data_IF_839930252200
#
_entry.id   IF_839930252200
#
_cell.length_a   1.000
_cell.length_b   1.000
_cell.length_c   1.000
_cell.angle_alpha   90.00
_cell.angle_beta   90.00
_cell.angle_gamma   90.00
#
_symmetry.space_group_name_H-M   'P 1'
#
loop_
_entity.id
_entity.type
_entity.pdbx_description
1 polymer ?
#
# COMPACT_ATOMS: atom_id res chain seq x y z
N UNK A 1 16.50 1.51 0.25
CA UNK A 1 15.34 2.37 -0.12
C UNK A 1 14.42 1.70 -0.50
N UNK A 2 13.00 2.25 -0.29
CA UNK A 2 11.84 1.17 -0.15
C UNK A 2 10.89 2.26 -0.63
N UNK A 3 10.23 1.52 -1.42
CA UNK A 3 8.68 2.08 -2.22
C UNK A 3 7.73 1.96 -1.37
N UNK A 4 6.25 2.91 -1.77
CA UNK A 4 5.24 2.53 -0.69
C UNK A 4 3.88 2.97 -1.18
N UNK A 5 2.19 3.03 -0.93
CA UNK A 5 1.68 3.31 -1.48
C UNK A 5 1.15 4.76 -1.08
N UNK A 6 0.73 5.85 -1.62
CA UNK A 6 0.20 6.64 -0.69
C UNK A 6 -1.46 6.32 -1.28
N UNK A 7 -1.74 6.77 0.21
CA UNK A 7 -3.71 6.23 0.21
C UNK A 7 -4.16 7.91 -0.10
N UNK A 8 -5.23 7.92 -0.65
CA UNK A 8 -6.09 9.18 -0.31
C UNK A 8 -6.31 9.63 0.88
N UNK A 9 -6.76 10.57 1.75
CA UNK A 9 -7.46 10.95 2.44
C UNK A 9 -8.34 10.38 2.78
N UNK A 10 -9.25 10.41 1.72
CA UNK A 10 -10.80 9.89 1.70
C UNK A 10 -10.68 8.27 1.60
N UNK A 11 -9.67 7.80 0.95
CA UNK A 11 -9.66 6.42 1.46
C UNK A 11 -8.90 5.80 2.54
N UNK A 12 -7.95 6.65 3.57
CA UNK A 12 -7.76 6.48 4.51
C UNK A 12 -8.75 6.57 5.63
N UNK A 13 -9.57 7.06 5.22
CA UNK A 13 -10.80 7.86 6.46
C UNK A 13 -11.85 6.74 6.74
N UNK A 14 -12.35 6.30 5.52
CA UNK A 14 -13.21 4.82 4.51
C UNK A 14 -13.06 3.79 5.38
N UNK A 15 -11.61 3.19 4.79
CA UNK A 15 -11.14 2.12 4.69
C UNK A 15 -10.44 1.57 5.64
N UNK A 16 -9.54 2.31 6.70
CA UNK A 16 -8.35 2.05 7.53
C UNK A 16 -9.15 2.33 9.05
N UNK A 17 -8.77 1.46 9.96
CA UNK A 17 -9.73 1.71 11.63
C UNK A 17 -8.47 2.05 12.15
N UNK A 18 -8.36 2.69 12.68
CA UNK A 18 -7.35 3.52 14.10
C UNK A 18 -7.36 2.29 15.57
N UNK A 19 -8.00 1.33 15.28
CA UNK A 19 -8.18 0.44 16.37
C UNK A 19 -7.35 -1.01 16.22
N UNK A 20 -6.73 -0.98 15.29
CA UNK A 20 -5.69 -1.96 14.43
C UNK A 20 -4.07 -1.62 14.27
N UNK A 21 -3.61 -1.92 14.52
CA UNK A 21 -1.89 -1.60 14.09
C UNK A 21 -1.59 -2.13 12.72
N UNK A 22 -1.89 -2.99 12.01
CA UNK A 22 -1.28 -3.43 11.30
C UNK A 22 -2.79 -3.83 10.63
N UNK A 23 -2.15 -3.79 9.19
CA UNK A 23 -3.32 -4.34 7.89
C UNK A 23 -2.28 -5.64 7.12
N UNK A 24 -3.17 -6.23 6.37
CA UNK A 24 -2.31 -7.04 5.72
C UNK A 24 -2.47 -6.59 4.18
N UNK A 25 -1.75 -6.99 3.60
CA UNK A 25 -1.65 -6.42 1.94
C UNK A 25 -1.48 -7.97 0.80
N UNK A 26 -2.37 -7.94 0.68
CA UNK A 26 -1.99 -9.41 -0.80
C UNK A 26 -1.36 -8.62 -1.92
N UNK A 27 -0.28 -9.25 -2.39
CA UNK A 27 0.02 -8.79 -3.74
C UNK A 27 0.60 -9.71 -4.57
N UNK A 28 -0.27 -9.70 -5.44
CA UNK A 28 0.28 -10.89 -6.61
C UNK A 28 1.67 -10.71 -7.12
N UNK A 29 2.01 -12.27 -7.18
CA UNK A 29 2.78 -12.60 -7.13
C UNK A 29 3.69 -13.34 -6.24
N UNK A 30 3.17 -12.95 -4.89
CA UNK A 30 3.47 -13.01 -3.28
C UNK A 30 2.51 -13.79 -2.59
N UNK A 31 3.41 -15.34 -2.03
CA UNK A 31 2.46 -16.39 -1.48
C UNK A 31 1.79 -16.13 0.00
N UNK A 32 2.24 -15.07 0.59
CA UNK A 32 1.92 -14.69 2.02
C UNK A 32 1.52 -13.31 1.95
N UNK A 33 0.60 -13.06 2.59
CA UNK A 33 0.22 -11.41 2.90
C UNK A 33 1.38 -10.67 3.74
N UNK A 34 1.31 -9.48 3.24
CA UNK A 34 2.85 -9.00 3.44
C UNK A 34 2.25 -7.84 4.69
N UNK A 35 2.17 -8.02 6.35
CA UNK A 35 1.83 -6.52 7.26
C UNK A 35 2.08 -6.04 7.25
N UNK A 36 1.44 -5.00 7.63
CA UNK A 36 2.16 -3.10 7.37
C UNK A 36 1.64 -2.82 8.22
N UNK A 37 2.85 -1.76 9.29
CA UNK A 37 2.88 -1.38 10.45
C UNK A 37 2.16 0.04 9.96
N UNK A 38 0.90 0.12 10.34
CA UNK A 38 -0.06 1.39 10.25
C UNK A 38 -0.35 2.49 11.68
N UNK A 39 -0.13 1.47 12.74
CA UNK A 39 0.12 2.17 13.84
C UNK A 39 1.69 3.31 14.10
N UNK A 40 1.17 4.46 13.56
CA UNK A 40 2.58 5.74 13.37
C UNK A 40 1.49 6.76 12.50
N UNK A 41 2.15 7.77 13.52
CA UNK A 41 1.33 9.19 13.46
C UNK A 41 1.82 9.27 11.61
N UNK A 42 2.54 8.95 10.74
CA UNK A 42 3.17 9.13 9.97
C UNK A 42 2.06 8.34 8.59
N UNK A 43 1.84 7.48 8.88
CA UNK A 43 0.14 6.85 8.25
C UNK A 43 -0.82 7.93 8.25
N UNK A 44 -1.59 8.15 9.45
CA UNK A 44 -2.71 8.76 10.16
C UNK A 44 -2.73 10.70 9.56
N UNK A 45 -1.68 10.96 9.33
CA UNK A 45 -1.11 12.34 9.19
C UNK A 45 -1.34 12.72 7.78
N UNK A 46 -0.16 13.56 7.73
CA UNK A 46 -0.05 14.09 5.99
C UNK A 46 0.65 12.92 5.18
N UNK A 47 1.13 12.26 5.39
CA UNK A 47 2.30 10.95 4.24
C UNK A 47 1.23 9.92 3.98
N UNK A 48 0.66 9.16 5.08
CA UNK A 48 -0.59 8.42 4.23
C UNK A 48 -0.03 7.39 3.84
N UNK A 49 1.14 6.44 4.05
CA UNK A 49 2.15 6.13 3.28
C UNK A 49 2.37 4.46 3.62
N UNK A 50 1.53 3.55 2.80
CA UNK A 50 2.03 1.74 3.10
C UNK A 50 3.63 1.90 2.54
N UNK A 51 4.39 1.03 3.20
CA UNK A 51 5.55 1.15 2.98
C UNK A 51 6.17 0.21 3.49
N UNK A 52 6.69 -0.88 2.38
CA UNK A 52 7.09 -2.38 2.56
C UNK A 52 8.07 -2.27 1.41
N UNK A 53 9.40 -3.74 1.65
CA UNK A 53 9.95 -4.02 0.31
C UNK A 53 9.05 -4.61 -1.01
N UNK A 54 8.33 -5.33 -0.50
CA UNK A 54 7.62 -6.09 -0.80
C UNK A 54 6.56 -5.62 -2.19
N UNK A 55 6.04 -4.70 -1.98
CA UNK A 55 5.62 -3.54 -3.01
C UNK A 55 6.39 -3.24 -4.05
N UNK A 56 8.07 -2.64 -3.77
CA UNK A 56 9.29 -2.50 -4.20
C UNK A 56 9.12 -3.17 -5.11
N UNK A 57 9.32 -4.48 -4.86
CA UNK A 57 9.61 -5.50 -5.61
C UNK A 57 8.17 -6.07 -6.60
N UNK A 58 7.47 -5.53 -6.39
CA UNK A 58 6.01 -6.02 -7.02
C UNK A 58 5.95 -4.83 -8.26
N UNK A 59 6.43 -3.72 -8.00
CA UNK A 59 6.88 -2.08 -8.98
C UNK A 59 7.39 -2.69 -9.93
N UNK A 60 8.78 -3.51 -9.19
CA UNK A 60 9.99 -3.93 -10.61
C UNK A 60 9.20 -4.72 -11.37
N UNK A 61 8.72 -6.04 -10.78
CA UNK A 61 8.26 -7.24 -11.72
C UNK A 61 7.29 -6.69 -12.47
N UNK A 62 6.39 -6.84 -12.41
CA UNK A 62 5.15 -5.23 -12.91
C UNK A 62 5.39 -4.75 -13.52
N UNK A 63 6.53 -3.94 -14.18
CA UNK A 63 7.07 -2.57 -14.89
C UNK A 63 6.68 -1.22 -14.56
N UNK A 64 6.37 -1.32 -13.72
CA UNK A 64 5.90 -0.27 -13.10
C UNK A 64 6.99 0.80 -12.66
N UNK A 65 8.00 0.31 -12.52
CA UNK A 65 9.22 1.06 -11.23
C UNK A 65 10.85 0.37 -12.67
N UNK A 66 11.01 1.53 -12.70
CA UNK A 66 11.25 2.46 -12.56
C UNK A 66 10.05 3.67 -13.23
N UNK A 67 10.16 5.31 -12.92
CA UNK A 67 9.13 5.90 -13.73
C UNK A 67 9.58 7.39 -13.49
N UNK A 68 9.15 8.09 -14.25
CA UNK A 68 10.00 9.32 -14.72
C UNK A 68 9.77 10.10 -13.71
N UNK A 69 10.58 11.05 -13.03
CA UNK A 69 10.28 12.05 -12.07
C UNK A 69 9.40 12.56 -11.54
N UNK A 70 8.32 12.38 -10.84
CA UNK A 70 7.28 13.01 -10.38
C UNK A 70 5.89 11.83 -11.12
N UNK A 71 6.12 11.26 -11.84
CA UNK A 71 5.13 10.74 -12.38
C UNK A 71 5.09 9.16 -12.21
N UNK A 72 4.55 8.62 -10.87
CA UNK A 72 4.44 8.23 -10.14
C UNK A 72 3.42 6.69 -10.38
N UNK A 73 3.46 5.39 -10.66
CA UNK A 73 2.20 4.69 -11.08
C UNK A 73 1.11 5.25 -10.51
N UNK A 74 -0.38 4.82 -10.57
CA UNK A 74 -1.35 4.89 -9.85
C UNK A 74 -1.45 3.24 -10.10
N UNK A 75 -1.88 2.60 -8.36
CA UNK A 75 -2.66 1.28 -8.55
C UNK A 75 -3.89 1.20 -8.08
N UNK A 76 -4.65 0.44 -8.17
CA UNK A 76 -5.82 0.38 -6.95
C UNK A 76 -5.85 -0.78 -6.00
N UNK A 77 -6.08 -0.25 -5.09
CA UNK A 77 -6.46 -0.94 -3.44
C UNK A 77 -7.81 -1.62 -3.75
N UNK A 78 -7.73 -2.97 -3.29
CA UNK A 78 -9.07 -3.06 -3.01
C UNK A 78 -9.50 -3.92 -1.71
N UNK A 79 -10.61 -3.48 -0.90
CA UNK A 79 -10.84 -3.84 0.39
C UNK A 79 -11.39 -5.65 -0.04
N UNK A 80 -10.84 -6.88 0.57
CA UNK A 80 -10.81 -7.88 0.64
C UNK A 80 -11.57 -8.32 1.96
N UNK A 81 -10.92 -7.92 3.13
CA UNK A 81 -11.24 -8.28 4.29
C UNK A 81 -11.18 -7.04 5.07
N UNK A 82 -12.48 -6.66 6.38
CA UNK A 82 -11.39 -5.52 7.25
C UNK A 82 -10.06 -5.76 7.51
N UNK A 83 -9.11 -4.80 7.22
CA UNK A 83 -8.08 -4.75 7.50
C UNK A 83 -6.60 -5.49 6.29
N UNK A 84 -7.45 -6.04 5.27
CA UNK A 84 -7.36 -6.87 4.24
C UNK A 84 -7.44 -6.22 2.82
N UNK A 85 -6.29 -5.90 2.11
CA UNK A 85 -6.26 -5.13 1.64
C UNK A 85 -5.46 -5.99 -0.62
N UNK A 86 -6.00 -5.87 -1.18
CA UNK A 86 -4.95 -6.79 -2.42
C UNK A 86 -4.91 -5.80 -3.35
N UNK A 87 -3.86 -5.74 -3.94
CA UNK A 87 -3.28 -4.29 -4.89
C UNK A 87 -3.80 -5.21 -6.50
N UNK A 88 -4.16 -4.48 -7.37
CA UNK A 88 -4.97 -4.31 -8.45
C UNK A 88 -3.70 -3.64 -9.69
N UNK A 89 -3.70 -3.75 -10.61
CA UNK A 89 -3.16 -2.96 -11.99
C UNK A 89 -4.20 -2.03 -12.23
N UNK A 90 -3.92 -1.15 -12.41
CA UNK A 90 -5.12 0.15 -13.11
C UNK A 90 -5.32 -0.18 -14.83
#
# INVERSE_FOLDING_TARGET
>A
MGYGLIVSREDQASHFDRSIKEVLLLIPGFDEAVKINIDKQSFWGDCRKLIKKEIGVWLRNSGLAPWAKGSPPIVKLVVREPGVFMIEEV
#
